data_IF_995336389098
#
_entry.id   IF_995336389098
#
_cell.length_a   1.000
_cell.length_b   1.000
_cell.length_c   1.000
_cell.angle_alpha   90.00
_cell.angle_beta   90.00
_cell.angle_gamma   90.00
#
_symmetry.space_group_name_H-M   'P 1'
#
loop_
_entity.id
_entity.type
_entity.pdbx_description
1 polymer ?
#
# COMPACT_ATOMS: atom_id res chain seq x y z
N UNK A 1 -3.13 6.26 6.23
CA UNK A 1 -2.20 4.45 6.05
C UNK A 1 -1.56 4.87 7.37
N UNK A 2 -0.38 5.09 7.72
CA UNK A 2 -0.40 4.56 9.67
C UNK A 2 -1.05 4.67 10.31
N UNK A 3 -1.13 5.66 10.96
CA UNK A 3 -1.90 6.11 11.91
C UNK A 3 -3.46 5.03 11.98
N UNK A 4 -4.19 4.12 10.87
CA UNK A 4 -5.00 3.81 11.09
C UNK A 4 -4.08 1.87 11.46
N UNK A 5 -3.50 1.66 10.84
CA UNK A 5 -2.80 0.76 10.72
C UNK A 5 -2.64 0.40 12.52
N UNK A 6 -1.88 1.52 13.32
CA UNK A 6 -1.59 1.87 14.71
C UNK A 6 -2.81 1.18 15.47
N UNK A 7 -4.33 1.99 14.86
CA UNK A 7 -5.07 1.83 15.25
C UNK A 7 -5.50 0.21 15.69
N UNK A 8 -5.70 -0.04 14.48
CA UNK A 8 -5.68 -1.95 14.28
C UNK A 8 -4.99 -2.61 15.41
N UNK A 9 -3.50 -2.73 15.32
CA UNK A 9 -2.76 -2.46 15.91
C UNK A 9 -2.93 -2.86 17.91
N UNK A 10 -3.74 -1.74 18.06
CA UNK A 10 -4.23 -1.31 19.43
C UNK A 10 -5.69 -1.89 19.55
N UNK A 11 -5.93 -2.53 19.51
CA UNK A 11 -7.37 -2.75 19.12
C UNK A 11 -8.73 -2.35 18.61
N UNK A 12 -8.36 -1.03 17.65
CA UNK A 12 -9.64 -0.60 17.40
C UNK A 12 -9.53 -1.56 15.57
N UNK A 13 -11.08 -1.27 15.41
CA UNK A 13 -11.32 -1.58 13.92
C UNK A 13 -11.13 -0.52 12.86
N UNK A 14 -9.95 -0.72 11.87
CA UNK A 14 -9.55 0.54 11.33
C UNK A 14 -10.63 0.10 9.97
N UNK A 15 -10.82 1.24 9.03
CA UNK A 15 -11.41 0.75 7.97
C UNK A 15 -10.44 1.67 6.43
N UNK A 16 -10.20 1.23 5.58
CA UNK A 16 -9.67 1.89 4.87
C UNK A 16 -10.10 2.14 3.39
N UNK A 17 -10.52 2.81 2.58
CA UNK A 17 -11.55 3.59 1.23
C UNK A 17 -10.85 3.22 -0.09
N UNK A 18 -10.82 2.75 -0.70
CA UNK A 18 -10.17 2.81 -2.11
C UNK A 18 -9.83 3.69 -2.70
N UNK A 19 -10.62 4.76 -2.24
CA UNK A 19 -10.66 6.49 -3.17
C UNK A 19 -10.03 7.27 -2.03
N UNK A 20 -9.51 7.29 -1.05
CA UNK A 20 -9.64 7.79 0.00
C UNK A 20 -8.03 6.86 0.51
N UNK A 21 -7.60 6.07 0.57
CA UNK A 21 -6.27 5.81 0.53
C UNK A 21 -4.66 6.54 0.96
N UNK A 22 -4.96 7.56 0.14
CA UNK A 22 -3.47 8.34 -0.03
C UNK A 22 -2.52 8.09 -1.03
N UNK A 23 -1.45 7.35 -0.55
CA UNK A 23 -0.11 7.11 -1.30
C UNK A 23 -0.48 6.23 -2.14
N UNK A 24 -0.05 5.85 -3.22
CA UNK A 24 -0.54 4.80 -3.83
C UNK A 24 0.23 3.21 -3.50
N UNK A 25 1.66 3.40 -2.97
CA UNK A 25 1.99 2.30 -2.23
C UNK A 25 0.80 1.39 -0.96
N UNK A 26 0.33 2.29 -0.11
CA UNK A 26 -0.79 1.67 0.73
C UNK A 26 -1.92 1.15 -0.45
N UNK A 27 -2.45 1.91 -1.43
CA UNK A 27 -3.54 1.28 -2.36
C UNK A 27 -2.81 -0.16 -2.26
N UNK A 28 -1.91 -0.23 -3.34
CA UNK A 28 -0.88 -1.46 -3.67
C UNK A 28 -1.35 -2.48 -2.23
N UNK A 29 -0.46 -2.46 -1.43
CA UNK A 29 -0.34 -2.67 -0.01
C UNK A 29 -1.92 -3.16 0.27
N UNK A 30 -2.98 -2.25 0.30
CA UNK A 30 -3.77 -2.86 0.60
C UNK A 30 -4.78 -3.50 -0.29
N UNK A 31 -4.17 -3.82 -1.32
CA UNK A 31 -4.91 -4.79 -2.59
C UNK A 31 -6.36 -4.13 -2.99
N UNK A 32 -5.56 -2.80 -3.94
CA UNK A 32 -6.93 -2.17 -4.34
C UNK A 32 -6.14 -1.84 -5.69
N UNK A 33 -5.51 -2.64 -6.31
CA UNK A 33 -4.88 -2.97 -7.79
C UNK A 33 -4.05 -1.81 -7.67
N UNK A 34 -3.01 -1.73 -8.98
CA UNK A 34 -2.23 -0.76 -9.21
C UNK A 34 -1.88 0.58 -9.16
N UNK A 35 -2.06 1.26 -7.92
CA UNK A 35 -2.48 2.42 -7.57
C UNK A 35 -1.30 3.57 -7.57
N UNK A 36 -0.53 2.67 -7.93
CA UNK A 36 1.20 3.72 -8.62
C UNK A 36 0.79 4.80 -9.40
N UNK A 37 -0.03 4.30 -10.93
CA UNK A 37 -0.42 5.25 -11.68
C UNK A 37 -1.12 6.32 -10.84
N UNK A 38 -2.57 5.60 -10.55
CA UNK A 38 -3.88 6.49 -9.92
C UNK A 38 -3.72 7.33 -8.69
N UNK A 39 -2.62 7.58 -7.95
CA UNK A 39 -2.13 8.27 -7.09
C UNK A 39 -0.87 9.26 -7.48
N UNK A 40 -0.89 9.50 -8.92
CA UNK A 40 0.13 10.30 -9.32
C UNK A 40 1.78 9.80 -9.20
N UNK A 41 1.91 8.92 -8.52
CA UNK A 41 3.15 8.20 -8.60
C UNK A 41 3.49 7.47 -10.13
N UNK A 42 2.91 7.26 -10.57
CA UNK A 42 3.11 6.58 -12.19
C UNK A 42 4.04 5.28 -12.15
N UNK A 43 3.36 4.41 -13.23
CA UNK A 43 4.02 2.80 -13.16
C UNK A 43 5.62 2.88 -13.88
N UNK A 44 6.38 4.32 -14.19
CA UNK A 44 7.33 4.87 -14.36
C UNK A 44 7.79 6.06 -14.37
N UNK A 45 7.20 6.64 -12.94
CA UNK A 45 6.60 8.35 -12.95
C UNK A 45 7.06 8.51 -11.63
N UNK A 46 8.34 8.14 -11.04
CA UNK A 46 9.12 8.87 -10.18
C UNK A 46 9.14 8.08 -8.76
N UNK A 47 8.62 6.68 -8.98
CA UNK A 47 8.95 5.72 -7.63
C UNK A 47 9.99 5.01 -7.64
N UNK A 48 10.53 4.65 -9.13
CA UNK A 48 11.65 4.26 -9.16
C UNK A 48 12.39 4.58 -8.67
N UNK A 49 12.89 6.18 -9.04
CA UNK A 49 13.90 7.27 -8.13
C UNK A 49 13.90 7.27 -6.91
N UNK A 50 12.94 7.27 -6.53
CA UNK A 50 12.23 7.48 -4.90
C UNK A 50 12.77 6.12 -3.95
N UNK A 51 12.79 4.75 -4.56
CA UNK A 51 13.21 3.37 -4.24
C UNK A 51 14.60 3.28 -4.44
N UNK A 52 15.36 4.42 -5.18
CA UNK A 52 17.09 3.92 -5.53
C UNK A 52 17.75 5.27 -4.96
N UNK A 53 18.06 6.54 -6.15
CA UNK A 53 19.25 7.57 -5.96
C UNK A 53 18.34 9.06 -5.53
N UNK A 54 17.03 8.90 -5.90
CA UNK A 54 16.22 10.18 -5.94
C UNK A 54 16.65 10.68 -7.07
N UNK A 55 15.88 11.91 -6.98
CA UNK A 55 15.38 12.78 -8.55
C UNK A 55 16.51 13.72 -8.79
N UNK A 56 17.29 13.82 -7.98
CA UNK A 56 18.23 14.77 -8.00
C UNK A 56 17.65 16.60 -6.99
N UNK A 57 17.89 17.52 -7.53
CA UNK A 57 17.93 18.72 -6.74
C UNK A 57 16.24 18.82 -6.83
N UNK A 58 15.49 19.63 -6.00
CA UNK A 58 14.06 20.31 -6.35
C UNK A 58 13.50 18.89 -5.72
N UNK A 59 13.85 17.88 -5.50
CA UNK A 59 12.93 16.39 -4.82
C UNK A 59 13.33 15.82 -3.42
N UNK A 60 12.63 15.29 -3.15
CA UNK A 60 13.68 14.18 -1.73
C UNK A 60 14.29 13.18 -2.50
N UNK A 61 15.64 13.34 -1.46
CA UNK A 61 16.25 12.36 -1.62
C UNK A 61 15.53 10.55 -1.88
N UNK A 62 16.25 9.84 -2.45
CA UNK A 62 15.77 8.34 -2.21
C UNK A 62 15.81 7.61 -1.18
N UNK A 63 15.41 6.11 -1.13
CA UNK A 63 15.10 5.70 0.15
C UNK A 63 16.52 4.34 -0.29
N UNK A 64 17.03 4.41 -1.49
CA UNK A 64 18.47 3.53 -1.49
C UNK A 64 18.40 2.21 -1.04
N UNK A 65 16.74 1.45 -1.42
CA UNK A 65 16.36 0.38 -1.31
C UNK A 65 17.11 -0.72 -2.51
N UNK A 66 17.04 0.35 -3.50
CA UNK A 66 17.60 -0.52 -5.12
C UNK A 66 18.52 0.81 -5.49
N UNK A 67 19.61 -0.15 -6.32
CA UNK A 67 20.99 0.65 -6.03
C UNK A 67 20.85 1.15 -7.40
N UNK A 68 20.10 0.98 -8.35
CA UNK A 68 20.00 2.28 -9.59
C UNK A 68 18.16 2.14 -9.77
N UNK A 69 17.62 3.35 -10.64
CA UNK A 69 16.14 3.15 -10.95
C UNK A 69 15.87 2.30 -11.80
N UNK A 70 16.45 1.54 -12.56
CA UNK A 70 16.27 0.45 -13.58
C UNK A 70 15.88 -1.10 -12.50
N UNK A 71 16.59 -0.87 -11.44
CA UNK A 71 16.26 -2.24 -10.65
C UNK A 71 15.42 -1.99 -9.71
N UNK A 72 15.02 -0.48 -9.35
CA UNK A 72 13.29 -0.16 -8.54
C UNK A 72 12.55 -0.77 -9.92
N UNK A 73 12.31 0.24 -11.25
CA UNK A 73 11.52 -0.04 -12.05
C UNK A 73 11.03 -1.31 -12.08
N UNK A 74 12.20 -2.29 -11.78
CA UNK A 74 12.29 -3.65 -12.73
C UNK A 74 11.42 -4.50 -11.17
N UNK A 75 12.11 -4.12 -9.95
CA UNK A 75 11.05 -4.33 -8.79
C UNK A 75 9.78 -4.11 -9.07
N UNK A 76 9.34 -2.77 -8.87
CA UNK A 76 7.93 -2.09 -9.10
C UNK A 76 6.82 -3.22 -10.38
N UNK A 77 7.66 -3.27 -11.04
CA UNK A 77 6.49 -3.88 -12.58
C UNK A 77 6.68 -5.67 -11.77
N UNK A 78 7.03 -6.42 -11.30
CA UNK A 78 7.21 -7.53 -10.81
C UNK A 78 6.44 -7.86 -9.30
N UNK A 79 5.83 -6.62 -8.41
CA UNK A 79 5.39 -6.75 -7.72
C UNK A 79 4.31 -7.64 -7.95
N UNK A 80 3.71 -8.92 -6.91
CA UNK A 80 1.91 -9.40 -7.25
C UNK A 80 1.33 -8.69 -6.78
N UNK A 81 0.71 -7.66 -7.30
CA UNK A 81 0.01 -6.47 -7.75
C UNK A 81 -1.57 -7.65 -7.75
N UNK A 82 -2.84 -7.37 -6.32
CA UNK A 82 -3.67 -7.33 -6.24
C UNK A 82 -4.72 -6.70 -6.27
N UNK A 83 -5.87 -6.95 -6.80
CA UNK A 83 -6.87 -6.26 -6.84
C UNK A 83 -8.25 -6.48 -6.73
N UNK A 84 -8.63 -6.58 -5.77
CA UNK A 84 -10.00 -6.65 -4.97
C UNK A 84 -10.89 -6.23 -5.53
N UNK A 85 -12.10 -6.88 -5.70
CA UNK A 85 -13.47 -6.01 -5.92
C UNK A 85 -14.30 -5.65 -4.98
N UNK A 86 -13.79 -4.51 -4.34
CA UNK A 86 -14.34 -4.11 -2.86
C UNK A 86 -13.58 -2.83 -2.64
N UNK A 87 -14.71 -2.16 -2.62
CA UNK A 87 -14.44 -0.58 -2.18
C UNK A 87 -13.69 -0.35 -0.83
N UNK A 88 -14.06 -0.86 0.51
CA UNK A 88 -13.52 -1.26 1.35
C UNK A 88 -12.85 -2.32 2.15
N UNK A 89 -11.78 -2.19 2.65
CA UNK A 89 -10.70 -3.13 3.50
C UNK A 89 -10.71 -2.71 4.95
N UNK A 90 -11.82 -3.91 5.34
CA UNK A 90 -11.58 -4.07 7.29
C UNK A 90 -10.65 -4.39 7.81
N UNK A 91 -10.12 -3.91 8.79
CA UNK A 91 -9.33 -4.63 10.03
C UNK A 91 -9.49 -4.47 11.28
N UNK A 92 -10.69 -5.85 11.47
CA UNK A 92 -11.16 -5.98 12.51
C UNK A 92 -10.30 -7.14 13.84
N UNK A 93 -10.21 -6.55 14.87
CA UNK A 93 -9.73 -7.38 15.88
C UNK A 93 -10.38 -8.89 15.54
N UNK A 94 -9.17 -9.57 16.19
CA UNK A 94 -10.13 -11.61 15.77
C UNK A 94 -10.60 -11.60 17.03
N UNK A 95 -10.87 -11.34 18.18
CA UNK A 95 -11.54 -11.63 19.25
C UNK A 95 -12.77 -10.58 19.36
N UNK A 96 -13.10 -9.74 18.47
CA UNK A 96 -14.26 -9.36 17.67
C UNK A 96 -15.31 -9.57 16.64
N UNK A 97 -14.38 -10.87 16.02
CA UNK A 97 -14.97 -11.13 14.96
C UNK A 97 -16.58 -12.44 15.52
N UNK A 98 -17.31 -12.35 14.50
CA UNK A 98 -18.45 -13.35 14.58
C UNK A 98 -18.23 -14.31 13.54
N UNK A 99 -17.88 -15.56 13.76
CA UNK A 99 -18.23 -16.54 12.86
C UNK A 99 -19.23 -17.08 12.08
N UNK A 100 -20.44 -16.30 12.71
CA UNK A 100 -21.64 -16.54 12.64
C UNK A 100 -22.46 -15.38 11.41
N UNK A 101 -21.46 -14.29 11.34
CA UNK A 101 -21.89 -13.29 10.40
C UNK A 101 -20.88 -12.61 9.72
N UNK A 102 -19.71 -12.87 9.60
CA UNK A 102 -18.44 -12.39 8.84
C UNK A 102 -17.53 -13.81 8.69
N UNK A 103 -16.45 -13.97 7.70
CA UNK A 103 -15.30 -14.53 7.53
C UNK A 103 -14.05 -14.01 6.89
N UNK A 104 -13.07 -13.62 8.20
CA UNK A 104 -11.80 -13.20 8.00
C UNK A 104 -11.32 -13.83 6.91
N UNK A 105 -11.03 -12.87 5.87
CA UNK A 105 -10.20 -13.07 4.26
C UNK A 105 -8.49 -13.05 4.95
N UNK A 106 -8.10 -12.92 5.90
CA UNK A 106 -6.30 -12.75 6.22
C UNK A 106 -6.66 -12.56 7.50
N UNK A 107 -5.72 -13.14 8.55
CA UNK A 107 -5.30 -12.86 9.58
C UNK A 107 -3.39 -12.84 9.51
N UNK A 108 -3.27 -11.77 10.46
CA UNK A 108 -2.24 -10.75 10.00
C UNK A 108 -1.64 -10.12 11.84
N UNK A 109 -0.67 -10.58 12.22
CA UNK A 109 0.38 -9.90 13.26
C UNK A 109 1.23 -8.83 13.38
#
# INVERSE_FOLDING_TARGET
MMAMLKAASLGRTAVFDRETIGCGGSGVGLGFGNAFHTSGAGDTGGIEYFLSTGRGEGYLEGEGYRKTPELASCFVRNLPIIDLPYTYRVFKPLDQVDPAVEQPCLVTF
#
